data_IF_982363348128
#
_entry.id   IF_982363348128
#
_cell.length_a   1.000
_cell.length_b   1.000
_cell.length_c   1.000
_cell.angle_alpha   90.00
_cell.angle_beta   90.00
_cell.angle_gamma   90.00
#
_symmetry.space_group_name_H-M   'P 1'
#
loop_
_entity.id
_entity.type
_entity.pdbx_description
1 polymer ?
#
# COMPACT_ATOMS: atom_id res chain seq x y z
N UNK A 1 15.03 4.13 27.52
CA UNK A 1 13.50 4.51 27.79
C UNK A 1 12.50 4.47 27.00
N UNK A 2 11.18 4.09 27.36
CA UNK A 2 10.66 3.91 26.16
C UNK A 2 9.68 4.96 26.03
N UNK A 3 10.35 5.29 24.61
CA UNK A 3 9.33 7.28 24.03
C UNK A 3 7.80 6.23 24.23
N UNK A 4 6.76 6.56 24.54
CA UNK A 4 5.90 6.04 24.57
C UNK A 4 4.87 7.16 23.81
N UNK A 5 5.34 6.78 22.72
CA UNK A 5 4.86 8.17 21.18
C UNK A 5 2.98 7.64 21.18
N UNK A 6 2.57 8.65 21.60
CA UNK A 6 1.22 8.35 21.97
C UNK A 6 0.63 8.43 20.25
N UNK A 7 -0.37 7.63 19.75
CA UNK A 7 -0.97 7.14 18.62
C UNK A 7 -1.77 8.30 17.93
N UNK A 8 -1.23 8.69 16.60
CA UNK A 8 -1.66 9.62 15.82
C UNK A 8 -2.37 9.36 14.83
N UNK A 9 -3.12 10.12 14.59
CA UNK A 9 -4.03 10.12 13.17
C UNK A 9 -3.52 10.12 12.03
N UNK A 10 -3.26 9.32 11.18
CA UNK A 10 -2.62 9.36 9.34
C UNK A 10 -3.48 10.27 9.05
N UNK A 11 -3.67 11.05 8.33
CA UNK A 11 -4.18 12.41 7.49
C UNK A 11 -5.29 11.21 6.22
N UNK A 12 -4.30 10.75 5.72
CA UNK A 12 -4.93 9.68 4.86
C UNK A 12 -5.65 8.57 5.20
N UNK A 13 -5.72 8.32 6.56
CA UNK A 13 -6.11 7.05 7.44
C UNK A 13 -7.77 6.26 6.78
N UNK A 14 -8.97 7.30 6.15
CA UNK A 14 -10.00 6.96 5.81
C UNK A 14 -9.72 5.95 4.41
N UNK A 15 -9.39 7.33 3.50
CA UNK A 15 -9.07 6.65 2.03
C UNK A 15 -8.16 5.93 2.14
N UNK A 16 -7.23 5.43 3.21
CA UNK A 16 -6.09 4.10 3.15
C UNK A 16 -6.64 3.02 3.29
N UNK A 17 -7.84 2.99 4.36
CA UNK A 17 -8.53 2.13 4.96
C UNK A 17 -9.31 1.27 3.63
N UNK A 18 -9.75 2.47 2.68
CA UNK A 18 -10.70 2.18 1.90
C UNK A 18 -10.13 0.97 0.65
N UNK A 19 -8.43 1.69 0.46
CA UNK A 19 -7.45 0.38 -0.24
C UNK A 19 -7.18 -0.63 0.47
N UNK A 20 -7.12 -0.93 1.52
CA UNK A 20 -6.55 -1.92 2.34
C UNK A 20 -7.63 -2.70 2.19
N UNK A 21 -9.41 -2.34 2.64
CA UNK A 21 -10.32 -3.44 2.16
C UNK A 21 -10.11 -4.02 1.00
N UNK A 22 -9.90 -3.41 0.09
CA UNK A 22 -9.91 -3.47 -1.58
C UNK A 22 -8.86 -4.73 -1.56
N UNK A 23 -7.59 -4.58 -0.86
CA UNK A 23 -6.44 -5.44 -1.18
C UNK A 23 -6.48 -6.70 -0.21
N UNK A 24 -7.19 -6.68 0.99
CA UNK A 24 -7.74 -8.08 1.83
C UNK A 24 -9.09 -8.33 0.94
N UNK A 25 -9.49 -7.96 -0.13
CA UNK A 25 -11.05 -9.04 -0.74
C UNK A 25 -10.12 -9.46 -2.02
N UNK A 26 -9.48 -8.71 -2.65
CA UNK A 26 -8.80 -8.81 -3.66
C UNK A 26 -7.54 -9.99 -4.36
N UNK A 27 -6.99 -10.02 -5.54
CA UNK A 27 -5.81 -10.52 -5.99
C UNK A 27 -4.85 -9.75 -6.17
N UNK A 28 -3.84 -10.62 -6.19
CA UNK A 28 -2.29 -10.10 -6.12
C UNK A 28 -2.10 -9.73 -7.38
N UNK A 29 -2.61 -8.51 -7.98
CA UNK A 29 -2.66 -8.02 -9.53
C UNK A 29 -1.77 -6.72 -8.95
N UNK A 30 -1.07 -6.70 -10.23
CA UNK A 30 0.12 -5.48 -10.67
C UNK A 30 -0.85 -3.94 -9.75
N UNK A 31 -1.34 -3.52 -9.81
CA UNK A 31 -1.47 -2.35 -8.99
C UNK A 31 -2.09 -2.80 -7.60
N UNK A 32 -2.88 -4.05 -7.34
CA UNK A 32 -2.70 -4.05 -5.81
C UNK A 32 -1.60 -4.49 -5.14
N UNK A 33 -0.44 -5.38 -6.33
CA UNK A 33 0.88 -5.22 -5.26
C UNK A 33 1.24 -3.66 -5.27
N UNK A 34 1.42 -2.88 -6.11
CA UNK A 34 1.69 -1.57 -6.02
C UNK A 34 1.51 -0.60 -5.15
N UNK A 35 -0.05 -1.07 -5.01
CA UNK A 35 -0.93 -0.14 -3.95
C UNK A 35 -0.27 -0.98 -2.55
N UNK A 36 -0.67 -2.11 -1.98
CA UNK A 36 0.16 -2.72 -1.40
C UNK A 36 1.41 -2.60 -0.87
N UNK A 37 2.20 -2.37 -1.85
CA UNK A 37 4.27 -1.67 -1.68
C UNK A 37 4.20 -0.30 -0.94
N UNK A 38 3.18 0.61 -1.87
CA UNK A 38 3.16 1.99 -1.35
C UNK A 38 2.51 2.51 0.46
N UNK A 39 1.29 1.59 0.78
CA UNK A 39 0.78 1.58 1.72
C UNK A 39 1.85 1.17 3.12
N UNK A 40 2.69 0.21 2.57
CA UNK A 40 3.19 -0.56 3.61
C UNK A 40 5.03 0.34 3.78
N UNK A 41 5.10 1.26 2.74
CA UNK A 41 6.22 2.18 3.03
C UNK A 41 5.80 3.16 4.09
N UNK A 42 4.24 3.88 3.41
CA UNK A 42 3.75 4.48 4.16
C UNK A 42 3.36 4.62 5.51
N UNK A 43 3.31 3.35 6.27
CA UNK A 43 3.02 3.19 7.13
C UNK A 43 4.07 2.49 8.42
N UNK A 44 5.19 2.27 7.70
CA UNK A 44 6.55 2.21 8.52
C UNK A 44 7.08 2.93 9.08
N UNK A 45 7.28 2.53 10.31
CA UNK A 45 7.43 3.48 11.61
C UNK A 45 5.99 4.47 11.91
N UNK A 46 5.20 4.30 11.33
CA UNK A 46 4.27 5.31 11.73
C UNK A 46 3.67 4.87 13.20
N UNK A 47 3.59 6.11 14.06
CA UNK A 47 3.26 6.17 15.38
C UNK A 47 1.58 5.95 15.13
N UNK A 48 1.26 5.27 14.56
CA UNK A 48 -0.68 5.04 14.95
C UNK A 48 -1.25 4.08 13.93
N UNK A 49 -2.30 3.93 13.38
CA UNK A 49 -2.75 3.10 12.13
C UNK A 49 -2.62 1.82 12.53
N UNK A 50 -2.54 0.76 13.77
CA UNK A 50 -2.05 -0.21 13.98
C UNK A 50 -2.94 -0.95 13.31
N UNK A 51 -4.19 -1.05 13.31
CA UNK A 51 -5.14 -1.78 12.31
C UNK A 51 -4.93 -2.18 10.71
N UNK A 52 -4.25 -1.05 10.18
CA UNK A 52 -3.70 -0.77 8.94
C UNK A 52 -2.86 -1.40 8.63
N UNK A 53 -1.33 -1.16 9.25
CA UNK A 53 -0.25 -2.39 9.62
C UNK A 53 -0.50 -3.57 9.98
N UNK A 54 -1.69 -4.39 10.58
CA UNK A 54 -1.85 -5.53 10.51
C UNK A 54 -2.75 -6.04 9.38
N UNK A 55 -3.50 -5.59 8.78
CA UNK A 55 -4.06 -5.90 7.72
C UNK A 55 -3.41 -5.74 5.98
N UNK A 56 -2.49 -5.29 6.18
CA UNK A 56 -1.44 -5.12 4.87
C UNK A 56 -0.44 -6.44 5.01
N UNK A 57 0.11 -6.71 6.31
CA UNK A 57 0.76 -8.05 6.35
C UNK A 57 -0.23 -9.25 6.49
N UNK A 58 -1.27 -8.92 6.43
CA UNK A 58 -2.36 -9.95 6.29
C UNK A 58 -2.62 -10.08 4.61
N UNK A 59 -2.60 -9.19 3.82
CA UNK A 59 -2.98 -9.04 2.36
C UNK A 59 -1.77 -9.76 1.99
N UNK A 60 -0.17 -9.38 2.31
CA UNK A 60 0.77 -9.54 1.95
C UNK A 60 0.89 -11.57 2.35
N UNK A 61 0.54 -11.79 3.55
CA UNK A 61 0.49 -13.09 3.92
C UNK A 61 -0.31 -14.29 3.04
N UNK A 62 -1.61 -13.67 2.29
CA UNK A 62 -2.43 -14.06 1.33
C UNK A 62 -1.89 -14.27 0.57
N UNK A 63 -1.04 -13.85 -0.37
CA UNK A 63 -0.65 -13.89 -1.35
C UNK A 63 0.27 -14.88 -1.08
N UNK A 64 1.08 -14.95 0.15
CA UNK A 64 2.07 -15.90 0.17
C UNK A 64 3.36 -15.18 0.05
N UNK A 65 3.60 -13.55 -0.63
CA UNK A 65 4.93 -13.04 -0.49
C UNK A 65 5.50 -12.66 1.22
N UNK A 66 6.69 -12.51 0.76
CA UNK A 66 7.58 -11.70 1.56
C UNK A 66 7.47 -10.05 1.27
N UNK A 67 8.18 -9.40 2.16
CA UNK A 67 8.40 -8.01 1.95
C UNK A 67 9.12 -7.64 0.84
N UNK A 68 10.27 -8.09 0.65
CA UNK A 68 11.02 -8.01 -0.10
C UNK A 68 10.85 -8.69 -1.39
N UNK A 69 10.04 -9.84 -1.79
CA UNK A 69 9.15 -10.50 -3.21
C UNK A 69 8.36 -9.22 -3.31
N UNK A 70 7.64 -8.72 -2.55
CA UNK A 70 6.79 -7.53 -3.01
C UNK A 70 7.50 -6.21 -3.51
N UNK A 71 8.99 -6.21 -3.16
CA UNK A 71 9.57 -4.98 -3.48
C UNK A 71 10.30 -5.35 -4.96
N UNK A 72 10.46 -6.46 -4.45
CA UNK A 72 11.46 -6.24 -6.68
C UNK A 72 10.28 -6.79 -6.90
N UNK A 73 9.28 -7.01 -7.03
CA UNK A 73 8.06 -7.27 -8.02
C UNK A 73 7.23 -6.04 -8.56
N UNK A 74 7.36 -5.20 -8.07
CA UNK A 74 6.82 -3.52 -7.55
C UNK A 74 7.92 -2.63 -8.54
N UNK A 75 9.25 -3.00 -8.40
CA UNK A 75 9.73 -2.35 -9.64
C UNK A 75 10.15 -3.00 -10.16
N UNK A 76 9.77 -3.86 -10.26
CA UNK A 76 9.62 -5.06 -12.19
C UNK A 76 8.70 -4.07 -13.09
N UNK A 77 7.25 -3.95 -12.22
CA UNK A 77 6.03 -3.44 -12.40
C UNK A 77 6.72 -1.68 -12.97
N UNK A 78 7.22 -1.61 -12.17
CA UNK A 78 7.28 -0.20 -12.39
C UNK A 78 8.23 0.62 -13.49
N UNK A 79 9.20 -0.21 -14.03
CA UNK A 79 10.04 -0.20 -15.09
C UNK A 79 9.30 -0.32 -16.09
N UNK A 80 8.23 -1.12 -16.86
CA UNK A 80 7.55 -1.45 -17.64
C UNK A 80 6.73 -0.33 -18.03
N UNK A 81 6.48 0.66 -16.97
CA UNK A 81 5.58 1.49 -16.93
C UNK A 81 4.01 1.36 -16.90
N UNK A 82 3.71 -0.12 -16.90
CA UNK A 82 2.12 0.33 -17.06
C UNK A 82 0.99 0.48 -15.71
N UNK A 83 1.35 0.36 -14.65
CA UNK A 83 0.78 0.64 -13.41
C UNK A 83 -0.97 1.05 -13.46
N UNK A 84 -0.53 2.09 -13.92
CA UNK A 84 -1.81 3.01 -14.42
C UNK A 84 -2.18 3.44 -15.26
N UNK A 85 -1.61 2.73 -16.70
CA UNK A 85 -2.28 3.24 -17.92
C UNK A 85 -4.05 2.76 -18.31
N UNK A 86 -3.86 1.61 -17.28
CA UNK A 86 -5.28 0.96 -17.15
C UNK A 86 -6.81 2.22 -17.12
N UNK A 87 -6.25 2.88 -16.01
CA UNK A 87 -7.14 3.46 -15.01
C UNK A 87 -7.86 4.90 -15.15
N UNK A 88 -7.71 4.97 -16.80
CA UNK A 88 -8.26 6.61 -17.18
C UNK A 88 -7.25 7.64 -17.53
N UNK A 89 -6.42 7.46 -18.38
CA UNK A 89 -6.16 9.00 -19.10
C UNK A 89 -6.86 9.87 -19.48
N UNK A 90 -7.02 10.49 -18.34
CA UNK A 90 -8.42 11.83 -18.31
C UNK A 90 -7.65 12.80 -17.38
N UNK A 91 -6.39 13.49 -17.96
CA UNK A 91 -6.65 15.41 -17.41
C UNK A 91 -4.77 15.20 -16.61
N UNK A 92 -3.98 15.57 -18.06
CA UNK A 92 -2.70 15.86 -17.03
C UNK A 92 -3.10 17.80 -17.49
N UNK A 93 -3.77 18.49 -16.92
CA UNK A 93 -3.94 19.56 -17.22
C UNK A 93 -2.89 20.50 -16.28
N UNK A 94 -1.82 20.75 -16.42
CA UNK A 94 -0.92 21.61 -15.67
C UNK A 94 -0.51 22.78 -17.11
N UNK A 95 -1.58 23.78 -16.96
CA UNK A 95 -1.52 25.15 -17.50
C UNK A 95 -2.26 26.10 -16.49
#
# INVERSE_FOLDING_TARGET
MADITKDQQHPQYKSDRQVVSQLLAGEASDYNLVELARLMTRYDGFPGARDIQADLKKALARWQLTEAELFEKTRAIHQQGEVYKGLGRGREDWS
#
